data_IF_478145130212
#
_entry.id   IF_478145130212
#
_cell.length_a   1.000
_cell.length_b   1.000
_cell.length_c   1.000
_cell.angle_alpha   90.00
_cell.angle_beta   90.00
_cell.angle_gamma   90.00
#
_symmetry.space_group_name_H-M   'P 1'
#
loop_
_entity.id
_entity.type
_entity.pdbx_description
1 polymer ?
#
# COMPACT_ATOMS: atom_id res chain seq x y z
N UNK A 1 0.49 4.51 27.36
CA UNK A 1 0.17 4.49 26.08
C UNK A 1 -0.26 5.89 25.63
N UNK A 2 0.52 5.78 24.50
CA UNK A 2 0.62 7.17 23.73
C UNK A 2 -0.54 8.67 23.14
N UNK A 3 -1.52 7.45 23.28
CA UNK A 3 -2.49 8.14 22.45
C UNK A 3 -2.41 7.83 20.73
N UNK A 4 -2.06 7.42 20.63
CA UNK A 4 -1.68 6.74 19.21
C UNK A 4 -2.26 6.74 18.03
N UNK A 5 -3.06 7.02 16.90
CA UNK A 5 -3.42 6.37 16.53
C UNK A 5 -2.96 6.09 15.08
N UNK A 6 -2.57 5.07 14.23
CA UNK A 6 -1.84 5.12 13.04
C UNK A 6 -2.79 5.20 12.15
N UNK A 7 -2.28 5.77 11.28
CA UNK A 7 -3.44 5.47 9.44
C UNK A 7 -3.00 5.32 8.34
N UNK A 8 -3.50 4.33 7.76
CA UNK A 8 -3.01 3.42 6.56
C UNK A 8 -2.06 4.11 6.08
N UNK A 9 -1.25 3.61 5.46
CA UNK A 9 -0.44 4.53 3.76
C UNK A 9 -0.74 4.51 3.20
N UNK A 10 -1.45 3.21 2.51
CA UNK A 10 -2.32 2.92 1.01
C UNK A 10 -1.04 3.25 0.25
N UNK A 11 -1.29 3.57 -0.89
CA UNK A 11 -0.02 4.17 -2.32
C UNK A 11 0.59 5.57 -1.63
N UNK A 12 1.60 5.72 -1.10
CA UNK A 12 2.23 6.93 -1.11
C UNK A 12 2.13 7.28 -2.31
N UNK A 13 2.49 8.77 -2.10
CA UNK A 13 2.05 9.85 -3.72
C UNK A 13 3.48 9.52 -4.66
N UNK A 14 4.62 9.15 -3.76
CA UNK A 14 5.83 9.06 -4.69
C UNK A 14 5.65 7.49 -5.71
N UNK A 15 4.93 6.76 -5.29
CA UNK A 15 4.36 5.27 -5.84
C UNK A 15 3.79 5.63 -6.50
N UNK A 16 2.86 6.68 -6.90
CA UNK A 16 1.33 7.06 -7.77
C UNK A 16 1.91 7.37 -9.25
N UNK A 17 3.28 7.32 -9.28
CA UNK A 17 3.59 7.39 -11.15
C UNK A 17 3.52 6.34 -11.78
N UNK A 18 2.01 7.15 -12.78
CA UNK A 18 1.56 6.19 -14.10
C UNK A 18 2.62 6.51 -14.90
N UNK A 19 3.16 5.38 -16.06
CA UNK A 19 2.37 4.09 -15.75
C UNK A 19 3.79 3.05 -14.92
N UNK A 20 4.58 3.58 -14.29
CA UNK A 20 5.97 3.19 -13.81
C UNK A 20 5.38 2.31 -12.69
N UNK A 21 4.69 2.35 -11.80
CA UNK A 21 4.76 2.02 -10.32
C UNK A 21 3.39 1.17 -10.60
N UNK A 22 2.52 1.83 -10.32
CA UNK A 22 0.83 1.82 -10.16
C UNK A 22 -0.11 1.56 -11.09
N UNK A 23 0.30 1.54 -13.06
CA UNK A 23 0.01 0.58 -13.26
C UNK A 23 -1.61 1.56 -13.67
N UNK A 24 -1.76 2.26 -12.60
CA UNK A 24 -3.56 3.20 -12.36
C UNK A 24 -3.57 4.48 -11.81
N UNK A 25 -4.17 5.12 -12.27
CA UNK A 25 -4.51 6.51 -11.65
C UNK A 25 -4.85 6.09 -10.34
N UNK A 26 -4.55 7.05 -9.51
CA UNK A 26 -4.63 6.68 -7.49
C UNK A 26 -4.81 8.17 -7.49
N UNK A 27 -6.21 8.71 -6.53
CA UNK A 27 -6.15 9.99 -6.09
C UNK A 27 -6.93 10.09 -4.66
N UNK A 28 -6.43 10.81 -3.86
CA UNK A 28 -6.77 11.04 -3.19
C UNK A 28 -8.30 12.34 -2.80
N UNK A 29 -9.70 11.57 -2.15
CA UNK A 29 -10.90 11.93 -2.37
C UNK A 29 -11.11 12.48 -0.80
N UNK A 30 -12.71 12.87 -0.57
CA UNK A 30 -13.66 13.00 0.14
C UNK A 30 -14.52 12.04 -0.19
N UNK A 31 -15.39 11.72 1.06
CA UNK A 31 -16.87 10.93 0.35
C UNK A 31 -17.86 11.60 -0.35
N UNK A 32 -17.81 13.09 -0.15
CA UNK A 32 -18.74 13.67 -1.05
C UNK A 32 -18.34 13.39 -2.48
N UNK A 33 -17.27 13.82 -2.76
CA UNK A 33 -16.33 13.60 -3.81
C UNK A 33 -16.40 12.52 -4.81
N UNK A 34 -16.45 11.32 -3.92
CA UNK A 34 -16.82 10.19 -4.12
C UNK A 34 -17.87 9.79 -5.30
N UNK A 35 -18.98 10.10 -4.11
CA UNK A 35 -20.60 10.28 -4.49
C UNK A 35 -20.79 10.93 -5.95
N UNK A 36 -19.86 11.72 -6.17
CA UNK A 36 -19.77 12.39 -6.94
C UNK A 36 -19.71 11.67 -7.93
N UNK A 37 -18.62 11.12 -8.49
CA UNK A 37 -18.72 10.21 -9.93
C UNK A 37 -19.51 9.55 -9.44
N UNK A 38 -19.57 10.03 -11.69
CA UNK A 38 -20.78 9.25 -12.57
C UNK A 38 -20.32 8.59 -13.64
N UNK A 39 -19.56 7.71 -13.77
CA UNK A 39 -18.61 7.24 -14.90
C UNK A 39 -18.79 6.02 -15.05
N UNK A 40 -19.09 5.16 -16.04
CA UNK A 40 -19.35 3.73 -16.29
C UNK A 40 -18.02 3.29 -15.52
N UNK A 41 -17.15 3.06 -14.81
CA UNK A 41 -16.29 2.68 -14.45
C UNK A 41 -15.84 1.58 -13.35
N UNK A 42 -15.04 1.16 -13.28
CA UNK A 42 -15.02 0.34 -11.74
C UNK A 42 -13.92 0.93 -10.78
N UNK A 43 -14.02 1.59 -9.82
CA UNK A 43 -13.18 1.70 -8.99
C UNK A 43 -12.44 1.16 -7.53
N UNK A 44 -11.64 0.78 -6.84
CA UNK A 44 -11.51 0.37 -5.65
C UNK A 44 -10.99 1.44 -5.09
N UNK A 45 -11.87 1.85 -3.96
CA UNK A 45 -11.91 2.76 -2.88
C UNK A 45 -11.79 1.94 -1.34
N UNK A 46 -10.40 2.99 -0.54
CA UNK A 46 -9.96 2.66 0.47
C UNK A 46 -10.04 4.06 1.36
N UNK A 47 -10.74 3.53 2.69
CA UNK A 47 -10.38 4.30 3.80
C UNK A 47 -8.77 5.30 3.74
N UNK A 48 -8.34 6.47 4.10
CA UNK A 48 -7.21 6.95 4.10
C UNK A 48 -7.37 7.09 5.79
N UNK A 49 -8.40 7.21 6.42
CA UNK A 49 -8.69 7.35 7.86
C UNK A 49 -8.49 6.68 8.88
N UNK A 50 -8.73 5.23 8.71
CA UNK A 50 -8.79 3.92 9.45
C UNK A 50 -8.36 2.49 8.88
N UNK A 51 -7.08 1.82 9.44
CA UNK A 51 -6.50 0.96 9.26
C UNK A 51 -7.61 -0.18 8.94
N UNK A 52 -8.05 -0.75 8.02
CA UNK A 52 -9.14 -2.18 7.93
C UNK A 52 -10.14 -1.25 8.05
N UNK A 53 -10.33 -0.34 7.89
CA UNK A 53 -11.54 0.67 7.24
C UNK A 53 -12.18 0.05 6.21
N UNK A 54 -13.17 0.76 5.54
CA UNK A 54 -14.09 1.00 4.10
C UNK A 54 -12.64 0.84 3.50
N UNK A 55 -12.97 -0.58 2.28
CA UNK A 55 -12.45 -1.03 0.91
C UNK A 55 -12.61 -1.91 0.25
N UNK A 56 -13.53 -1.28 -0.18
CA UNK A 56 -14.47 -1.72 -1.40
C UNK A 56 -14.11 -1.56 -3.29
N UNK A 57 -14.86 -2.07 -3.99
CA UNK A 57 -14.56 -1.87 -5.35
C UNK A 57 -15.92 -1.35 -5.80
N UNK A 58 -16.27 -0.16 -5.97
CA UNK A 58 -17.60 0.11 -6.80
C UNK A 58 -17.75 0.67 -7.99
N UNK A 59 -18.91 0.14 -8.61
CA UNK A 59 -19.21 0.55 -9.88
C UNK A 59 -19.98 1.99 -9.95
N UNK A 60 -19.46 2.61 -10.37
CA UNK A 60 -20.04 3.69 -10.24
C UNK A 60 -21.35 4.57 -11.36
N UNK A 61 -21.35 3.30 -12.19
CA UNK A 61 -22.34 3.15 -13.01
C UNK A 61 -23.94 2.93 -12.57
N UNK A 62 -23.57 2.37 -10.97
CA UNK A 62 -25.24 2.10 -10.39
C UNK A 62 -24.77 2.55 -8.90
N UNK A 63 -26.00 2.59 -8.30
CA UNK A 63 -26.47 3.70 -7.03
C UNK A 63 -25.64 3.09 -5.99
N UNK A 64 -24.60 3.79 -5.20
CA UNK A 64 -23.60 3.42 -4.16
C UNK A 64 -23.32 4.55 -3.04
N UNK A 65 -23.11 4.19 -1.85
CA UNK A 65 -22.80 4.77 -0.76
C UNK A 65 -21.49 4.42 -0.30
N UNK A 66 -20.57 5.59 0.33
CA UNK A 66 -19.26 5.31 1.10
C UNK A 66 -19.49 6.22 2.32
N UNK A 67 -19.21 5.70 3.61
CA UNK A 67 -19.14 6.22 4.73
C UNK A 67 -18.30 7.52 4.94
N UNK A 68 -18.74 8.53 5.39
CA UNK A 68 -18.46 9.84 5.78
C UNK A 68 -16.62 9.95 5.76
N UNK A 69 -15.91 10.34 5.51
CA UNK A 69 -14.84 10.02 5.33
C UNK A 69 -13.74 10.37 4.20
N UNK A 70 -12.13 10.40 4.10
CA UNK A 70 -11.25 9.92 3.12
C UNK A 70 -11.25 9.08 2.60
N UNK A 71 -10.97 9.18 1.48
CA UNK A 71 -10.78 7.77 0.52
C UNK A 71 -9.64 8.04 0.00
N UNK A 72 -8.63 7.15 -0.41
CA UNK A 72 -8.17 6.70 -2.01
C UNK A 72 -8.65 6.12 -2.69
N UNK A 73 -8.88 6.75 -3.94
CA UNK A 73 -9.52 5.88 -4.94
C UNK A 73 -8.25 5.64 -6.12
N UNK A 74 -8.67 4.16 -6.91
CA UNK A 74 -8.17 3.93 -7.71
C UNK A 74 -8.67 3.28 -8.93
N UNK A 75 -8.20 3.23 -10.16
CA UNK A 75 -8.87 2.93 -11.35
C UNK A 75 -9.30 1.06 -10.83
N UNK A 76 -10.12 0.54 -10.92
CA UNK A 76 -10.03 -1.01 -10.79
C UNK A 76 -9.00 -1.48 -11.82
N UNK A 77 -7.89 -2.49 -11.28
CA UNK A 77 -6.97 -3.46 -12.09
C UNK A 77 -7.40 -4.31 -12.21
N UNK A 78 -7.25 -4.92 -13.80
CA UNK A 78 -8.06 -6.59 -13.42
C UNK A 78 -6.36 -7.52 -14.10
N UNK A 79 -6.19 -8.86 -14.08
CA UNK A 79 -5.28 -9.43 -13.75
C UNK A 79 -3.68 -9.66 -13.13
N UNK A 80 -3.97 -9.62 -12.12
CA UNK A 80 -3.35 -9.81 -11.04
C UNK A 80 -3.39 -11.12 -10.76
N UNK A 81 -2.57 -11.68 -10.60
CA UNK A 81 -2.37 -13.11 -10.97
C UNK A 81 -1.49 -13.37 -9.03
N UNK A 82 -0.95 -13.30 -8.92
CA UNK A 82 0.07 -13.28 -7.71
C UNK A 82 0.43 -11.94 -7.15
N UNK A 83 0.00 -12.10 -5.65
CA UNK A 83 0.24 -10.78 -5.01
C UNK A 83 1.65 -11.40 -3.78
N UNK A 84 2.61 -10.56 -3.46
CA UNK A 84 3.50 -10.90 -3.00
C UNK A 84 3.48 -9.70 -1.48
N UNK A 85 4.54 -9.63 -0.47
CA UNK A 85 4.41 -9.24 0.33
C UNK A 85 6.30 -8.44 0.76
N UNK A 86 6.86 -7.43 0.33
CA UNK A 86 7.92 -6.98 0.17
C UNK A 86 8.02 -6.55 1.91
N UNK A 87 9.42 -7.20 2.54
CA UNK A 87 9.75 -6.66 3.79
C UNK A 87 10.97 -5.61 3.34
N UNK A 88 11.15 -4.13 4.06
CA UNK A 88 11.89 -3.46 3.86
C UNK A 88 12.37 -2.70 5.41
N UNK A 89 13.90 -2.86 5.36
CA UNK A 89 14.19 -2.21 6.77
C UNK A 89 15.73 -1.37 6.17
N UNK A 90 15.80 -0.38 6.51
CA UNK A 90 17.15 0.47 6.23
C UNK A 90 17.38 0.57 5.05
N UNK A 91 16.12 0.66 4.60
CA UNK A 91 16.43 0.73 2.53
C UNK A 91 17.38 -0.82 2.03
N UNK A 92 17.14 -1.74 2.62
CA UNK A 92 16.76 -3.24 2.41
C UNK A 92 16.21 -3.75 2.22
N UNK A 93 16.11 -4.59 0.88
CA UNK A 93 14.99 -5.62 1.00
C UNK A 93 15.65 -6.91 1.87
N UNK A 94 14.67 -7.57 2.52
CA UNK A 94 15.45 -8.27 3.63
C UNK A 94 14.27 -9.64 3.68
N UNK A 95 13.49 -9.03 2.85
CA UNK A 95 11.85 -10.54 2.62
C UNK A 95 11.21 -10.52 1.45
N UNK A 96 10.42 -11.31 1.15
CA UNK A 96 9.36 -11.35 -0.02
C UNK A 96 8.72 -12.48 0.14
N UNK A 97 7.66 -12.68 0.31
CA UNK A 97 6.59 -13.70 0.34
C UNK A 97 5.33 -13.35 0.00
N UNK A 98 5.34 -14.72 -0.76
CA UNK A 98 3.56 -14.69 -1.68
C UNK A 98 2.77 -14.46 -0.24
N UNK A 99 1.75 -14.02 -0.59
CA UNK A 99 0.35 -13.96 0.27
C UNK A 99 -0.47 -14.44 -0.44
N UNK A 100 -1.09 -14.43 -1.87
CA UNK A 100 -2.37 -15.08 -2.46
C UNK A 100 -1.85 -15.16 -3.95
N UNK A 101 -2.63 -15.98 -4.67
CA UNK A 101 -2.27 -15.99 -5.97
C UNK A 101 -1.11 -17.61 -6.73
N UNK A 102 -0.72 -17.01 -7.76
CA UNK A 102 0.20 -17.89 -8.33
C UNK A 102 1.47 -17.94 -8.12
N UNK A 103 1.75 -18.56 -6.81
CA UNK A 103 3.45 -18.49 -6.19
C UNK A 103 4.55 -18.71 -7.54
N UNK A 104 4.73 -19.17 -8.55
CA UNK A 104 5.73 -19.40 -9.26
C UNK A 104 5.63 -18.18 -10.32
N UNK A 105 4.60 -17.30 -10.06
CA UNK A 105 4.55 -16.01 -10.64
C UNK A 105 5.17 -14.86 -9.67
N UNK A 106 6.62 -14.95 -9.47
CA UNK A 106 7.76 -14.09 -8.98
C UNK A 106 7.65 -12.26 -9.70
N UNK A 107 7.57 -11.54 -8.65
CA UNK A 107 7.57 -10.47 -9.12
C UNK A 107 9.92 -9.93 -9.50
N UNK A 108 8.97 -8.86 -10.18
CA UNK A 108 10.73 -8.28 -10.34
C UNK A 108 11.27 -7.54 -9.69
N UNK A 109 12.65 -8.14 -9.17
CA UNK A 109 13.28 -7.35 -7.56
C UNK A 109 13.81 -6.06 -8.34
N UNK A 110 14.06 -5.85 -9.11
CA UNK A 110 14.49 -4.42 -9.44
C UNK A 110 13.74 -3.55 -9.50
N UNK A 111 12.34 -3.64 -10.16
CA UNK A 111 11.04 -3.13 -10.03
C UNK A 111 10.78 -2.80 -8.27
N UNK A 112 10.95 -3.92 -7.24
CA UNK A 112 10.74 -3.46 -6.21
C UNK A 112 11.87 -2.62 -5.61
N UNK A 113 12.93 -2.67 -5.92
CA UNK A 113 14.32 -1.58 -5.36
C UNK A 113 13.45 -0.42 -6.19
N UNK A 114 13.26 -0.25 -7.33
CA UNK A 114 13.40 1.23 -7.45
C UNK A 114 11.68 1.59 -6.72
N UNK A 115 11.04 1.37 -6.46
CA UNK A 115 10.16 1.59 -5.32
C UNK A 115 10.71 1.99 -4.20
N UNK A 116 11.26 1.45 -3.63
CA UNK A 116 11.86 1.56 -2.39
C UNK A 116 12.78 2.98 -2.22
N UNK A 117 13.49 3.15 -3.88
CA UNK A 117 14.42 4.39 -4.21
C UNK A 117 13.34 5.43 -4.15
N UNK A 118 12.62 5.62 -4.63
CA UNK A 118 11.34 6.36 -5.53
C UNK A 118 10.80 6.99 -4.03
N UNK A 119 10.00 5.52 -2.97
CA UNK A 119 9.27 6.08 -1.62
C UNK A 119 10.63 6.97 -0.72
N UNK A 120 10.73 8.34 -0.82
CA UNK A 120 11.76 8.78 0.31
C UNK A 120 10.63 9.13 1.06
N UNK A 121 9.56 9.48 1.24
CA UNK A 121 8.85 9.53 2.56
C UNK A 121 8.83 8.30 3.59
N UNK A 122 9.46 7.24 2.95
CA UNK A 122 9.22 5.89 3.60
C UNK A 122 9.94 5.88 5.01
N UNK A 123 9.11 5.27 6.32
CA UNK A 123 9.85 4.92 7.25
C UNK A 123 10.98 3.99 7.19
N UNK A 124 11.77 3.96 8.27
CA UNK A 124 12.99 2.94 8.38
C UNK A 124 12.63 1.25 8.41
N UNK A 125 11.47 1.00 8.46
CA UNK A 125 10.85 -0.14 8.38
C UNK A 125 9.50 -0.37 8.24
N UNK A 126 8.99 -1.06 6.84
CA UNK A 126 8.07 -1.06 5.89
C UNK A 126 7.52 -1.75 5.44
N UNK A 127 6.80 -2.06 4.72
CA UNK A 127 6.20 -3.68 3.70
C UNK A 127 5.88 -2.19 2.26
N UNK A 128 5.87 -3.59 1.16
CA UNK A 128 5.38 -3.14 -0.36
C UNK A 128 4.91 -4.69 -0.23
N UNK A 129 3.20 -4.10 -0.84
CA UNK A 129 2.45 -5.31 -1.34
C UNK A 129 2.41 -4.78 -2.86
N UNK A 130 3.06 -5.53 -3.78
CA UNK A 130 3.19 -5.88 -4.95
C UNK A 130 2.60 -6.86 -5.60
N UNK A 131 1.80 -6.79 -6.87
CA UNK A 131 0.96 -7.36 -7.88
C UNK A 131 2.23 -8.04 -8.84
N UNK A 132 1.88 -9.48 -9.60
CA UNK A 132 2.42 -9.58 -10.73
C UNK A 132 1.21 -9.54 -11.81
N UNK A 133 1.39 -8.99 -12.08
CA UNK A 133 0.01 -8.76 -13.57
C UNK A 133 0.90 -9.20 -14.87
N UNK A 134 -0.02 -9.79 -15.95
CA UNK A 134 -0.18 -10.44 -16.86
C UNK A 134 -0.34 -9.83 -17.78
N UNK A 135 0.68 -9.29 -18.85
CA UNK A 135 0.03 -8.36 -19.80
C UNK A 135 -0.04 -9.16 -20.81
N UNK A 136 0.24 -9.70 -21.40
CA UNK A 136 0.21 -10.73 -22.40
C UNK A 136 1.05 -12.19 -22.62
N UNK A 137 1.12 -12.89 -23.17
CA UNK A 137 1.27 -14.39 -23.09
C UNK A 137 2.91 -14.47 -22.74
N UNK A 138 3.59 -13.70 -22.88
CA UNK A 138 5.26 -13.37 -22.35
C UNK A 138 5.57 -12.39 -21.77
N UNK A 139 4.67 -11.21 -21.49
CA UNK A 139 4.96 -10.01 -20.55
C UNK A 139 4.15 -10.06 -19.26
N UNK A 140 4.92 -10.00 -18.22
CA UNK A 140 4.51 -9.80 -17.13
C UNK A 140 4.95 -8.59 -16.60
N UNK A 141 4.19 -7.66 -15.98
CA UNK A 141 4.68 -6.45 -15.07
C UNK A 141 4.67 -6.75 -13.25
N UNK A 142 5.85 -6.19 -12.39
CA UNK A 142 5.07 -5.68 -11.35
C UNK A 142 4.93 -4.45 -10.69
N UNK A 143 3.59 -4.39 -10.17
CA UNK A 143 3.60 -3.21 -9.75
C UNK A 143 2.98 -2.81 -8.43
N UNK A 144 2.69 -1.76 -7.84
CA UNK A 144 2.06 -1.08 -6.75
C UNK A 144 0.92 -1.41 -5.98
N UNK A 145 0.77 -2.13 -5.01
CA UNK A 145 -0.51 -2.79 -4.52
C UNK A 145 -1.27 -1.54 -3.02
N UNK A 146 -0.22 -1.39 -2.44
CA UNK A 146 -0.51 -0.87 -1.10
C UNK A 146 1.41 -0.87 -0.59
N UNK A 147 1.24 0.51 0.48
CA UNK A 147 2.37 0.08 1.73
C UNK A 147 1.91 0.16 2.81
N UNK A 148 2.40 -0.75 3.60
CA UNK A 148 2.36 -0.44 5.05
C UNK A 148 3.14 -0.52 6.36
N UNK A 149 3.28 0.54 6.99
CA UNK A 149 3.73 0.66 7.96
C UNK A 149 3.68 -1.12 9.09
N UNK A 150 4.89 -1.24 10.48
CA UNK A 150 4.38 -1.93 11.25
C UNK A 150 3.26 -2.51 11.99
N UNK A 151 2.63 -1.51 11.88
CA UNK A 151 1.53 -1.47 13.06
C UNK A 151 0.07 -2.48 12.74
N UNK A 152 0.38 -2.83 11.59
CA UNK A 152 -0.55 -4.17 11.43
C UNK A 152 -0.63 -4.77 10.26
N UNK A 153 1.09 -5.76 10.18
CA UNK A 153 1.30 -6.35 9.26
C UNK A 153 1.42 -7.55 9.42
N UNK A 154 0.76 -8.73 8.38
CA UNK A 154 1.28 -9.74 8.46
C UNK A 154 2.21 -10.11 7.93
N UNK A 155 2.88 -11.26 8.78
CA UNK A 155 4.04 -12.17 8.26
C UNK A 155 4.20 -12.80 7.08
N UNK A 156 2.69 -13.12 6.61
CA UNK A 156 3.01 -14.22 5.58
C UNK A 156 4.26 -15.56 5.16
N UNK A 157 4.83 -16.07 6.42
CA UNK A 157 6.08 -16.69 6.45
C UNK A 157 7.57 -15.85 6.57
N UNK A 158 7.17 -15.10 6.55
CA UNK A 158 8.61 -14.04 6.67
C UNK A 158 9.30 -14.68 8.40
N UNK A 159 10.12 -15.44 7.86
CA UNK A 159 11.24 -16.36 9.02
C UNK A 159 12.07 -15.54 9.99
N UNK A 160 12.77 -14.55 9.28
CA UNK A 160 13.91 -13.78 9.76
C UNK A 160 13.42 -13.43 10.86
N UNK A 161 14.20 -14.05 11.75
CA UNK A 161 13.36 -13.79 13.12
C UNK A 161 14.62 -12.63 14.56
N UNK A 162 15.69 -13.00 13.71
CA UNK A 162 16.29 -12.03 13.88
C UNK A 162 16.47 -10.33 13.91
N UNK A 163 15.59 -9.97 12.45
CA UNK A 163 15.63 -9.03 11.95
C UNK A 163 14.30 -8.14 12.19
N UNK A 164 13.07 -9.34 12.59
CA UNK A 164 11.68 -8.83 12.98
C UNK A 164 11.47 -8.01 13.83
N UNK A 165 12.09 -8.37 15.24
CA UNK A 165 11.86 -7.44 16.28
C UNK A 165 12.53 -6.45 16.36
N UNK A 166 13.86 -6.23 15.52
CA UNK A 166 14.36 -4.93 15.45
C UNK A 166 13.34 -3.94 14.43
N UNK A 167 13.07 -4.37 13.33
CA UNK A 167 12.20 -3.68 12.34
C UNK A 167 11.19 -2.44 13.11
N UNK A 168 10.36 -4.01 13.91
CA UNK A 168 9.32 -3.53 15.02
C UNK A 168 9.77 -2.30 15.73
N UNK A 169 10.76 -2.51 16.57
CA UNK A 169 11.41 -1.90 17.53
C UNK A 169 11.78 -0.54 16.81
N UNK A 170 12.36 -0.22 15.85
CA UNK A 170 12.93 1.05 14.94
C UNK A 170 11.56 1.67 14.57
N UNK A 171 10.80 0.64 13.79
CA UNK A 171 9.68 1.72 13.37
C UNK A 171 8.97 2.47 14.76
N UNK A 172 8.61 1.51 15.41
CA UNK A 172 7.49 2.33 16.68
C UNK A 172 8.45 3.37 17.29
N UNK A 173 9.57 3.51 17.12
CA UNK A 173 10.19 4.67 17.27
C UNK A 173 10.37 5.95 16.98
N UNK A 174 10.83 5.52 15.57
CA UNK A 174 10.37 6.29 14.35
C UNK A 174 9.12 7.10 14.58
N UNK A 175 8.11 6.34 14.92
CA UNK A 175 6.81 6.68 14.60
C UNK A 175 6.37 7.82 15.81
N UNK A 176 6.80 7.03 16.99
CA UNK A 176 6.57 8.43 18.18
C UNK A 176 7.11 9.19 18.21
N UNK A 177 8.16 9.65 17.99
CA UNK A 177 9.31 10.63 17.54
C UNK A 177 8.72 11.64 16.81
N UNK A 178 8.16 11.37 15.57
CA UNK A 178 7.37 12.00 14.53
C UNK A 178 6.64 12.64 15.60
N UNK A 179 5.06 11.55 15.96
CA UNK A 179 4.12 12.18 16.76
C UNK A 179 4.43 12.88 17.48
N UNK A 180 5.50 12.85 18.75
CA UNK A 180 5.86 14.36 19.67
C UNK A 180 6.31 15.59 19.08
N UNK A 181 6.79 15.19 17.80
CA UNK A 181 7.20 16.57 17.20
C UNK A 181 5.72 17.42 16.63
N UNK A 182 5.00 16.76 16.30
CA UNK A 182 4.18 17.07 15.56
C UNK A 182 3.17 17.49 16.97
N UNK A 183 2.82 16.50 17.80
CA UNK A 183 2.23 17.67 18.79
C UNK A 183 2.44 19.50 19.44
N UNK A 184 4.25 18.92 19.20
CA UNK A 184 4.85 20.44 19.74
C UNK A 184 4.41 21.63 18.81
N UNK A 185 4.31 21.64 17.96
CA UNK A 185 4.00 22.30 16.80
C UNK A 185 2.40 23.04 16.25
N UNK A 186 1.95 22.40 17.30
CA UNK A 186 0.49 22.59 17.63
C UNK A 186 -0.12 23.46 19.03
#
# INVERSE_FOLDING_TARGET
FYGLTPKPMNVPKELRVYPLFSKRRITDCTDVEVMTLKNTVKLFVKSNDKIKGYSEIIDTSKEFQVPAGNYQISDYLTGIESEWRAFVYDNKLVGLQNYCGEFTLFPNPETIKDMMKAFKSAPIAYTLDVGVRRVDYYQKETIIIEAHDFFSCGLYGFSNLAIYPQMLHRWFWQYIQREMVNQKQQ
#
